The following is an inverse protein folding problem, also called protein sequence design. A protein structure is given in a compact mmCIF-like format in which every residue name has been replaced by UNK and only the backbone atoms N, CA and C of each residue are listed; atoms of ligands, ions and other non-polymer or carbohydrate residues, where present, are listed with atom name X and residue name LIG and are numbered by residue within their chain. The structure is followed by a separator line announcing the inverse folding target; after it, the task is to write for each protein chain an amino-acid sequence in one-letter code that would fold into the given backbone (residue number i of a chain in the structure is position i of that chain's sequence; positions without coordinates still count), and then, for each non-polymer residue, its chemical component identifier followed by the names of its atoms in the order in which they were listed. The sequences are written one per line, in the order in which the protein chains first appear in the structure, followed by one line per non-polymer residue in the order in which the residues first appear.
data_IF_679711789659
#
_entry.id   IF_679711789659
#
_cell.length_a   1.000
_cell.length_b   1.000
_cell.length_c   1.000
_cell.angle_alpha   90.00
_cell.angle_beta   90.00
_cell.angle_gamma   90.00
#
_symmetry.space_group_name_H-M   'P 1'
#
loop_
_entity.id
_entity.type
_entity.pdbx_description
1 polymer ?
#
# COMPACT_ATOMS: atom_id res chain seq x y z
N UNK A 1 -23.15 -17.41 41.48
CA UNK A 1 -22.67 -16.42 41.76
C UNK A 1 -21.90 -15.73 40.41
N UNK A 2 -22.08 -14.80 40.15
CA UNK A 2 -21.45 -14.22 38.71
C UNK A 2 -19.94 -14.08 38.81
N UNK A 3 -19.37 -14.20 37.86
CA UNK A 3 -17.82 -14.71 37.45
C UNK A 3 -17.32 -12.97 36.88
N UNK A 4 -16.76 -12.12 37.53
CA UNK A 4 -16.59 -10.34 37.22
C UNK A 4 -14.98 -10.99 36.79
N UNK A 5 -14.82 -11.37 35.75
CA UNK A 5 -13.31 -11.35 35.52
C UNK A 5 -13.40 -11.18 33.69
N UNK A 6 -14.24 -10.32 33.42
CA UNK A 6 -13.81 -9.64 31.74
C UNK A 6 -13.05 -8.79 32.05
N UNK A 7 -11.65 -9.02 32.87
CA UNK A 7 -10.36 -8.10 32.65
C UNK A 7 -10.67 -8.08 30.62
N UNK A 8 -10.97 -7.20 30.17
CA UNK A 8 -10.96 -6.49 28.66
C UNK A 8 -9.25 -6.31 29.07
N UNK A 9 -8.36 -7.02 29.00
CA UNK A 9 -6.89 -5.95 28.46
C UNK A 9 -7.29 -5.40 27.00
N UNK A 10 -7.25 -4.19 27.30
CA UNK A 10 -7.54 -3.27 26.95
C UNK A 10 -6.00 -3.55 26.62
N UNK A 11 -5.64 -3.66 25.08
CA UNK A 11 -4.45 -3.95 24.28
C UNK A 11 -4.06 -2.19 24.56
N UNK A 12 -2.74 -2.16 25.26
CA UNK A 12 -2.19 -0.78 25.58
C UNK A 12 -1.20 -0.26 24.41
N UNK A 13 -1.69 -0.36 23.31
CA UNK A 13 -1.14 0.11 22.23
C UNK A 13 0.04 0.98 22.31
N UNK A 14 1.36 0.14 22.87
CA UNK A 14 2.87 1.25 22.59
C UNK A 14 2.59 1.92 21.45
N UNK A 15 2.76 3.00 21.64
CA UNK A 15 3.20 3.72 19.91
C UNK A 15 4.24 2.87 19.64
N UNK A 16 5.05 2.67 18.33
CA UNK A 16 6.33 2.06 17.59
C UNK A 16 6.85 3.40 17.82
N UNK A 17 7.76 2.88 18.61
CA UNK A 17 9.30 4.17 18.48
C UNK A 17 10.13 4.42 17.07
N UNK A 18 10.43 5.68 16.95
CA UNK A 18 11.01 6.04 15.85
C UNK A 18 12.18 4.50 14.82
N UNK A 19 12.62 3.94 16.09
CA UNK A 19 13.58 2.80 16.11
C UNK A 19 13.12 2.02 15.26
N UNK A 20 11.68 1.72 15.83
CA UNK A 20 11.08 0.39 15.35
C UNK A 20 10.58 0.47 14.33
N UNK A 21 9.88 1.59 13.92
CA UNK A 21 9.18 1.99 12.69
C UNK A 21 10.43 1.82 11.91
N UNK A 22 11.52 2.26 11.85
CA UNK A 22 12.45 1.82 10.64
C UNK A 22 13.07 1.06 10.38
N UNK A 23 13.19 -0.24 11.57
CA UNK A 23 13.34 -1.52 11.24
C UNK A 23 11.98 -2.41 10.81
N UNK A 24 10.70 -1.92 11.03
CA UNK A 24 9.90 -2.74 10.70
C UNK A 24 9.68 -2.04 9.18
N UNK A 25 9.77 -0.79 8.40
CA UNK A 25 10.01 -0.43 6.98
C UNK A 25 10.70 -1.34 6.11
N UNK A 26 12.22 -1.44 6.92
CA UNK A 26 12.89 -2.51 6.64
C UNK A 26 12.74 -3.64 6.27
N UNK A 27 11.95 -4.21 7.32
CA UNK A 27 11.64 -5.49 7.12
C UNK A 27 10.28 -5.80 6.45
N UNK A 28 9.54 -5.03 6.35
CA UNK A 28 8.45 -4.75 5.23
C UNK A 28 8.48 -4.69 3.63
N UNK A 29 9.32 -4.14 3.33
CA UNK A 29 9.62 -3.76 1.92
C UNK A 29 9.76 -5.35 0.90
N UNK A 30 10.94 -6.35 1.61
CA UNK A 30 11.08 -6.53 0.64
C UNK A 30 9.93 -7.74 0.51
N UNK A 31 9.33 -8.09 2.12
CA UNK A 31 7.40 -8.54 1.75
C UNK A 31 6.60 -8.26 1.30
N UNK A 32 6.25 -7.33 1.33
CA UNK A 32 5.32 -6.28 0.17
C UNK A 32 6.23 -6.68 -1.32
N UNK A 33 7.59 -6.34 -1.40
CA UNK A 33 7.82 -6.37 -3.15
C UNK A 33 7.61 -7.46 -3.59
N UNK A 34 7.86 -8.85 -2.58
CA UNK A 34 7.83 -10.20 -2.98
C UNK A 34 5.62 -10.29 -3.29
N UNK A 35 4.80 -10.03 -1.95
CA UNK A 35 3.99 -10.52 -2.62
C UNK A 35 2.35 -9.22 -3.81
N UNK A 36 3.52 -8.24 -4.25
CA UNK A 36 3.03 -7.44 -4.88
C UNK A 36 3.78 -8.56 -6.55
N UNK A 37 4.70 -8.72 -6.38
CA UNK A 37 5.53 -9.49 -7.57
C UNK A 37 4.70 -10.55 -7.95
N UNK A 38 3.90 -11.28 -7.05
CA UNK A 38 3.30 -12.39 -7.29
C UNK A 38 2.06 -12.54 -7.47
N UNK A 39 1.30 -11.80 -6.24
CA UNK A 39 -0.13 -11.06 -6.59
C UNK A 39 -0.88 -9.96 -6.89
N UNK A 40 0.25 -8.93 -7.24
CA UNK A 40 0.40 -7.51 -8.07
C UNK A 40 -0.66 -6.68 -6.58
N UNK A 41 -1.19 -7.18 -5.75
CA UNK A 41 -1.86 -6.20 -4.51
C UNK A 41 -1.11 -6.66 -3.15
N UNK A 42 -1.19 -5.99 -2.16
CA UNK A 42 -1.15 -6.32 -0.54
C UNK A 42 -1.97 -5.56 0.52
N UNK A 43 -2.53 -6.28 0.85
CA UNK A 43 -3.51 -5.47 1.61
C UNK A 43 -2.61 -5.61 2.94
N UNK A 44 -3.18 -4.83 4.04
CA UNK A 44 -2.72 -4.81 5.66
C UNK A 44 -3.57 -4.24 6.50
N UNK A 45 -3.51 -4.72 7.83
CA UNK A 45 -4.62 -4.10 8.69
C UNK A 45 -3.93 -2.54 8.71
N UNK A 46 -3.99 -1.53 8.58
CA UNK A 46 -3.67 -0.18 9.35
C UNK A 46 -4.77 0.86 9.48
N UNK A 47 -5.39 0.74 10.90
CA UNK A 47 -6.37 1.10 11.76
C UNK A 47 -5.44 2.45 12.71
N UNK A 48 -4.35 2.69 12.66
CA UNK A 48 -3.89 4.23 12.81
C UNK A 48 -2.91 4.90 12.45
N UNK A 49 -3.10 6.22 12.44
CA UNK A 49 -2.33 6.83 11.29
C UNK A 49 -0.94 6.64 11.63
N UNK A 50 -0.08 6.00 12.17
CA UNK A 50 1.08 5.94 12.93
C UNK A 50 1.67 4.25 11.53
N UNK A 51 0.24 3.53 11.46
CA UNK A 51 0.42 2.51 10.60
C UNK A 51 0.76 2.96 9.07
N UNK A 52 -0.54 3.57 9.03
CA UNK A 52 -0.56 4.16 7.67
C UNK A 52 0.55 4.71 7.06
N UNK A 53 1.26 5.50 7.75
CA UNK A 53 2.68 6.40 7.81
C UNK A 53 3.32 5.35 6.99
N UNK A 54 3.92 4.48 7.79
CA UNK A 54 5.03 3.13 8.09
C UNK A 54 4.48 2.57 6.36
N UNK A 55 3.49 2.21 5.90
CA UNK A 55 3.08 1.29 4.92
C UNK A 55 2.79 2.33 3.75
N UNK A 56 3.27 3.69 3.68
CA UNK A 56 3.40 4.31 3.04
C UNK A 56 4.49 4.73 2.41
N UNK A 57 5.23 4.62 3.94
CA UNK A 57 7.10 4.63 3.34
C UNK A 57 7.59 3.13 2.81
N UNK A 58 7.09 2.26 3.25
CA UNK A 58 7.31 1.24 2.68
C UNK A 58 6.38 1.00 1.25
N UNK A 59 5.40 1.49 0.71
CA UNK A 59 4.83 1.62 -0.57
C UNK A 59 5.48 2.44 -1.24
N UNK A 60 6.56 3.48 -1.14
CA UNK A 60 7.17 4.47 -1.93
C UNK A 60 8.32 3.68 -2.03
N UNK A 61 9.03 2.80 -0.97
CA UNK A 61 10.41 2.25 -1.23
C UNK A 61 10.26 1.47 -2.01
N UNK A 62 9.17 0.04 -1.80
CA UNK A 62 8.69 -1.09 -2.92
C UNK A 62 8.84 -0.51 -4.83
N UNK A 63 8.12 0.98 -4.46
CA UNK A 63 7.84 1.30 -5.92
C UNK A 63 9.70 1.84 -6.43
N UNK A 64 10.26 2.47 -5.94
CA UNK A 64 12.30 2.42 -6.03
C UNK A 64 12.76 1.35 -6.15
N UNK A 65 12.52 0.34 -5.45
CA UNK A 65 13.15 -1.17 -5.93
C UNK A 65 12.62 -1.86 -6.95
N UNK A 66 11.51 -1.89 -7.19
CA UNK A 66 11.00 -2.37 -8.01
C UNK A 66 10.75 -1.53 -9.89
N UNK A 67 10.97 -0.33 -9.53
CA UNK A 67 10.88 0.49 -10.65
C UNK A 67 9.83 0.60 -11.06
N UNK A 68 8.52 0.64 -10.26
CA UNK A 68 7.55 0.64 -10.96
C UNK A 68 6.54 1.41 -10.37
N UNK A 69 5.65 2.33 -10.20
CA UNK A 69 4.50 3.30 -9.66
C UNK A 69 4.08 2.00 -8.71
N UNK A 70 4.05 2.50 -7.56
CA UNK A 70 2.82 2.07 -6.45
C UNK A 70 2.53 2.63 -6.01
N UNK A 71 1.15 2.38 -6.23
CA UNK A 71 -0.23 3.35 -4.84
C UNK A 71 -0.48 2.61 -4.00
N UNK A 72 -0.66 3.13 -3.03
CA UNK A 72 -1.03 3.06 -1.27
C UNK A 72 -2.23 4.11 -1.18
N UNK A 73 -3.50 3.23 -0.65
CA UNK A 73 -4.56 3.78 -0.07
C UNK A 73 -5.43 3.22 0.73
N UNK A 74 -5.68 4.21 2.24
CA UNK A 74 -6.16 3.53 3.45
C UNK A 74 -7.71 3.44 3.28
N UNK A 75 -8.43 2.52 3.17
CA UNK A 75 -10.07 2.29 3.54
C UNK A 75 -10.42 2.59 5.16
N UNK A 76 -10.18 3.20 5.53
CA UNK A 76 -10.61 3.11 7.31
C UNK A 76 -9.81 1.86 8.62
N UNK A 77 -10.04 0.45 7.99
CA UNK A 77 -9.50 -0.33 8.78
C UNK A 77 -8.90 -1.39 8.03
N UNK A 78 -8.04 -0.68 6.81
CA UNK A 78 -7.21 -2.00 5.76
C UNK A 78 -7.06 -0.86 5.24
N UNK A 79 -5.46 -1.44 4.26
CA UNK A 79 -4.45 0.08 3.38
C UNK A 79 -4.24 -1.41 2.79
N UNK A 80 -4.59 -1.00 1.69
CA UNK A 80 -4.08 -1.58 0.11
C UNK A 80 -2.77 -0.92 -0.22
N UNK A 81 -1.64 -1.76 -1.12
CA UNK A 81 -0.51 -1.33 -1.80
C UNK A 81 -0.91 -2.22 -2.98
N UNK A 82 -0.99 -1.32 -4.41
CA UNK A 82 -1.09 -2.46 -5.80
C UNK A 82 0.18 -1.15 -6.68
N UNK A 83 0.43 -2.04 -7.35
CA UNK A 83 1.01 -1.15 -8.86
C UNK A 83 0.15 -0.26 -9.22
N UNK A 84 0.30 1.17 -9.19
CA UNK A 84 0.05 2.69 -10.25
C UNK A 84 0.07 1.98 -11.33
N UNK A 85 -1.28 2.93 -12.66
CA UNK A 85 -1.00 2.23 -13.48
C UNK A 85 0.36 3.11 -13.77
N UNK A 86 1.14 2.22 -14.85
CA UNK A 86 2.15 2.80 -15.10
C UNK A 86 2.06 4.19 -16.39
N UNK A 87 3.18 4.87 -15.97
CA UNK A 87 2.61 6.22 -16.44
C UNK A 87 2.79 6.13 -17.62
N UNK A 88 3.00 4.99 -18.88
CA UNK A 88 3.02 4.58 -20.27
C UNK A 88 1.78 3.85 -20.59
N UNK A 89 0.61 4.11 -19.66
CA UNK A 89 -0.94 3.48 -20.14
C UNK A 89 -1.97 4.98 -19.04
N UNK A 90 -1.75 5.78 -20.16
CA UNK A 90 -2.66 6.61 -20.30
C UNK A 90 -2.39 7.92 -21.36
N UNK A 91 -2.19 6.85 -23.06
CA UNK A 91 -2.63 8.79 -24.24
C UNK A 91 -2.65 7.71 -25.36
N UNK A 92 -4.27 7.37 -25.10
CA UNK A 92 -5.23 6.40 -26.28
C UNK A 92 -4.29 7.29 -27.80
N UNK A 93 -3.94 6.31 -28.28
CA UNK A 93 -3.58 6.50 -29.61
C UNK A 93 -5.55 7.14 -29.95
N UNK A 94 -5.46 8.21 -30.16
CA UNK A 94 -6.48 9.00 -31.26
C UNK A 94 -6.11 8.34 -32.54
N UNK A 95 -6.22 7.28 -33.03
CA UNK A 95 -6.89 6.59 -34.24
C UNK A 95 -7.34 8.08 -35.10
N UNK A 96 -6.64 9.20 -35.61
CA UNK A 96 -7.09 10.09 -36.52
C UNK A 96 -7.02 9.04 -37.96
N UNK A 97 -8.03 7.95 -38.06
CA UNK A 97 -8.45 7.48 -39.41
C UNK A 97 -8.13 8.53 -40.80
N UNK A 98 -7.33 8.56 -41.73
CA UNK A 98 -7.35 9.09 -42.85
C UNK A 98 -8.47 9.66 -43.09
N UNK A 99 -9.39 10.70 -43.04
CA UNK A 99 -10.58 11.15 -43.32
C UNK A 99 -10.39 11.76 -45.56
N UNK A 100 -9.73 10.48 -46.08
CA UNK A 100 -10.17 10.69 -47.36
C UNK A 100 -11.43 11.11 -47.70
N UNK A 101 -11.36 12.40 -48.07
CA UNK A 101 -13.14 12.80 -49.07
C UNK A 101 -12.15 13.75 -49.67
N UNK A 102 -11.89 14.09 -50.81
CA UNK A 102 -13.19 13.43 -52.01
C UNK A 102 -13.70 14.99 -53.03
N UNK A 103 -13.32 15.43 -53.74
CA UNK A 103 -13.87 15.94 -54.67
C UNK A 103 -14.35 17.69 -54.20
#
# INVERSE_FOLDING_TARGET
MTHPLDTRYAHQRTPLSAEEKVRAEAGFVPLVAQHLADSGRFRVSADTPELVELFQGVARRVGEMLGRPVVSYANGRYMVITFGPDAGQDSGAIERGPRSLGE
#
